data_IF_497440141605
#
_entry.id   IF_497440141605
#
_cell.length_a   1.000
_cell.length_b   1.000
_cell.length_c   1.000
_cell.angle_alpha   90.00
_cell.angle_beta   90.00
_cell.angle_gamma   90.00
#
_symmetry.space_group_name_H-M   'P 1'
#
loop_
_entity.id
_entity.type
_entity.pdbx_description
1 polymer ?
#
# COMPACT_ATOMS: atom_id res chain seq x y z
N UNK A 1 -13.67 -5.43 -1.47
CA UNK A 1 -12.90 -5.87 -0.51
C UNK A 1 -12.95 -4.16 -0.22
N UNK A 2 -12.61 -3.49 1.16
CA UNK A 2 -12.52 -2.66 1.72
C UNK A 2 -11.43 -2.16 2.55
N UNK A 3 -10.74 -1.30 2.06
CA UNK A 3 -9.01 -1.57 2.84
C UNK A 3 -9.36 -0.27 3.67
N UNK A 4 -8.26 -0.85 5.06
CA UNK A 4 -8.50 -0.15 5.92
C UNK A 4 -6.89 0.58 6.48
N UNK A 5 -6.87 1.35 6.57
CA UNK A 5 -5.04 1.79 7.34
C UNK A 5 -5.29 1.45 8.82
N UNK A 6 -4.91 -0.10 9.89
CA UNK A 6 -4.91 -0.08 11.04
C UNK A 6 -4.01 1.18 11.76
N UNK A 7 -3.75 2.07 11.37
CA UNK A 7 -2.60 3.00 12.00
C UNK A 7 -3.04 4.15 12.13
N UNK A 8 -3.90 5.03 11.40
CA UNK A 8 -4.62 6.27 10.98
C UNK A 8 -6.45 5.97 10.82
N UNK A 9 -6.81 4.73 10.80
CA UNK A 9 -7.96 4.22 11.03
C UNK A 9 -8.82 4.69 9.72
N UNK A 10 -8.13 5.11 8.79
CA UNK A 10 -8.71 5.84 7.20
C UNK A 10 -8.99 4.46 6.68
N UNK A 11 -10.46 4.36 6.19
CA UNK A 11 -11.02 3.20 4.78
C UNK A 11 -10.81 3.54 3.70
N UNK A 12 -10.90 2.85 2.71
CA UNK A 12 -11.09 3.52 1.74
C UNK A 12 -12.24 2.01 0.68
N UNK A 13 -12.96 2.31 -0.07
CA UNK A 13 -13.57 1.37 -0.73
C UNK A 13 -12.81 -0.08 -1.66
N UNK A 14 -11.74 0.59 -1.96
CA UNK A 14 -10.55 -0.48 -2.62
C UNK A 14 -9.74 0.59 -2.22
N UNK A 15 -8.45 -0.58 -2.07
CA UNK A 15 -6.97 -0.34 -2.03
C UNK A 15 -6.61 0.87 -2.72
N UNK A 16 -6.39 1.98 -2.10
CA UNK A 16 -5.80 2.87 -3.08
C UNK A 16 -4.68 3.04 -4.01
N UNK A 17 -3.86 1.74 -3.89
CA UNK A 17 -2.68 1.05 -4.78
C UNK A 17 -3.08 0.51 -6.08
N UNK A 18 -4.03 -0.52 -5.75
CA UNK A 18 -5.14 -0.63 -6.91
C UNK A 18 -5.75 0.71 -8.16
N UNK A 19 -5.88 1.79 -7.61
CA UNK A 19 -6.45 2.56 -8.44
C UNK A 19 -5.03 3.30 -9.58
N UNK A 20 -4.18 2.62 -9.52
CA UNK A 20 -2.99 2.91 -10.75
C UNK A 20 -2.37 1.50 -11.29
N UNK A 21 -2.03 1.85 -12.24
CA UNK A 21 -1.67 0.34 -12.77
C UNK A 21 -0.11 -0.23 -12.17
N UNK A 22 0.18 -1.35 -12.06
CA UNK A 22 1.11 -1.82 -11.42
C UNK A 22 2.88 -1.33 -12.12
N UNK A 23 3.71 -0.57 -12.19
CA UNK A 23 5.23 -0.19 -13.28
C UNK A 23 5.69 -1.63 -13.00
N UNK A 24 5.50 -2.29 -12.12
CA UNK A 24 6.45 -3.66 -12.05
C UNK A 24 6.04 -4.95 -12.79
N UNK A 25 4.91 -5.41 -13.02
CA UNK A 25 4.18 -6.59 -13.43
C UNK A 25 3.27 -5.82 -14.32
N UNK A 26 2.68 -4.42 -14.66
CA UNK A 26 2.09 -4.36 -15.65
C UNK A 26 0.81 -4.67 -15.75
N UNK A 27 0.16 -4.94 -14.39
CA UNK A 27 -0.95 -5.16 -13.85
C UNK A 27 -2.13 -3.95 -13.80
N UNK A 28 -3.19 -3.94 -14.46
CA UNK A 28 -3.94 -3.04 -14.43
C UNK A 28 -4.82 -2.16 -13.38
N UNK A 29 -5.27 -1.49 -13.69
CA UNK A 29 -6.24 -1.18 -12.28
C UNK A 29 -6.84 -1.68 -11.75
N UNK A 30 -7.60 -2.10 -10.64
CA UNK A 30 -8.37 -2.57 -9.76
C UNK A 30 -8.22 -4.42 -10.15
N UNK A 31 -6.83 -4.56 -9.94
CA UNK A 31 -6.51 -5.76 -9.99
C UNK A 31 -5.28 -5.85 -9.60
N UNK A 32 -5.11 -7.03 -8.83
CA UNK A 32 -3.64 -7.36 -7.24
C UNK A 32 -2.71 -7.47 -8.50
N UNK A 33 -1.97 -7.06 -7.93
CA UNK A 33 -0.48 -7.86 -8.57
C UNK A 33 -0.46 -9.26 -8.63
N UNK A 34 0.15 -9.44 -10.01
CA UNK A 34 0.61 -11.02 -10.50
C UNK A 34 2.41 -10.93 -9.70
N UNK A 35 2.32 -12.06 -9.15
CA UNK A 35 3.53 -12.48 -9.09
C UNK A 35 3.86 -14.45 -9.21
N UNK A 36 4.81 -14.67 -9.69
CA UNK A 36 5.03 -16.11 -10.35
C UNK A 36 5.81 -16.86 -8.46
N UNK A 37 6.10 -16.36 -7.95
CA UNK A 37 6.51 -16.87 -6.89
C UNK A 37 5.21 -17.46 -5.49
N UNK A 38 5.16 -18.18 -4.96
CA UNK A 38 3.82 -18.10 -3.71
C UNK A 38 4.18 -17.53 -2.40
N UNK A 39 5.30 -16.60 -2.38
CA UNK A 39 5.31 -15.92 -1.17
C UNK A 39 4.43 -14.48 -0.66
N UNK A 40 3.81 -14.41 -0.13
CA UNK A 40 2.96 -13.32 -0.14
C UNK A 40 2.92 -11.66 0.31
N UNK A 41 2.74 -11.19 -0.77
CA UNK A 41 2.81 -9.50 -1.22
C UNK A 41 2.03 -9.66 -2.30
N UNK A 42 0.65 -8.91 -1.50
CA UNK A 42 -0.65 -9.06 -2.81
C UNK A 42 -0.44 -7.95 -4.07
N UNK A 43 0.28 -6.61 -3.39
CA UNK A 43 0.63 -5.80 -4.42
C UNK A 43 2.23 -5.39 -3.82
N UNK A 44 2.86 -4.73 -5.43
CA UNK A 44 4.45 -4.14 -4.85
C UNK A 44 4.51 -3.02 -4.60
N UNK A 45 5.83 -2.87 -3.63
CA UNK A 45 5.67 -1.53 -3.11
C UNK A 45 5.77 -0.34 -4.13
N UNK A 46 6.48 -0.62 -5.39
CA UNK A 46 6.67 0.27 -6.23
C UNK A 46 5.33 0.68 -6.61
N UNK A 47 4.22 -0.28 -6.63
CA UNK A 47 2.71 0.57 -7.27
C UNK A 47 2.25 1.51 -6.28
N UNK A 48 2.51 0.81 -4.40
CA UNK A 48 1.95 1.51 -3.59
C UNK A 48 2.85 3.01 -3.67
N UNK A 49 4.01 3.31 -4.23
CA UNK A 49 4.48 4.62 -4.48
C UNK A 49 4.01 5.45 -5.74
N UNK A 50 3.63 4.68 -6.81
CA UNK A 50 2.45 5.23 -7.72
C UNK A 50 1.23 5.68 -7.51
N UNK A 51 0.35 5.58 -6.87
CA UNK A 51 -0.49 5.56 -6.03
C UNK A 51 -0.59 6.65 -4.97
N UNK A 52 0.61 6.61 -4.22
CA UNK A 52 1.39 8.21 -3.48
C UNK A 52 1.01 9.10 -4.46
N UNK A 53 2.38 9.01 -5.49
CA UNK A 53 2.64 10.32 -6.05
C UNK A 53 1.31 10.63 -7.45
N UNK A 54 0.50 9.52 -7.44
CA UNK A 54 -1.28 10.03 -8.23
C UNK A 54 -2.10 10.78 -7.34
N UNK A 55 -1.34 10.44 -5.75
CA UNK A 55 -2.53 11.31 -4.84
C UNK A 55 -3.78 10.56 -4.27
N UNK A 56 -4.16 9.32 -5.07
CA UNK A 56 -4.78 8.06 -4.38
C UNK A 56 -4.45 7.84 -2.69
N UNK A 57 -3.53 7.24 -2.47
CA UNK A 57 -2.98 7.61 -1.41
C UNK A 57 -2.11 8.53 -0.79
N UNK A 58 -2.19 8.88 0.70
CA UNK A 58 -1.27 10.10 1.28
C UNK A 58 -0.95 9.14 2.07
N UNK A 59 0.24 10.16 2.66
CA UNK A 59 0.67 9.73 3.81
C UNK A 59 0.03 9.40 5.20
N UNK A 60 -0.11 8.53 6.01
CA UNK A 60 -0.22 8.22 7.02
C UNK A 60 -0.43 9.55 8.30
N UNK A 61 -1.57 9.98 8.42
CA UNK A 61 -1.51 11.06 9.60
C UNK A 61 -0.95 10.52 10.79
N UNK A 62 -1.42 8.98 10.96
CA UNK A 62 -0.51 8.37 12.55
C UNK A 62 0.55 8.61 12.80
N UNK A 63 1.05 8.39 14.66
CA UNK A 63 2.09 8.83 14.98
C UNK A 63 3.29 7.76 14.14
N UNK A 64 4.36 8.10 13.87
CA UNK A 64 5.83 7.12 13.29
C UNK A 64 5.64 5.77 14.52
N UNK A 65 5.42 4.52 13.89
CA UNK A 65 6.22 3.48 14.29
C UNK A 65 7.19 3.96 14.92
N UNK A 66 7.60 3.85 16.52
CA UNK A 66 8.88 3.90 16.82
C UNK A 66 9.81 3.11 16.33
N UNK A 67 11.09 3.22 15.96
CA UNK A 67 12.01 2.53 15.53
C UNK A 67 12.63 1.47 15.98
N UNK A 68 12.93 0.30 15.95
CA UNK A 68 13.19 -0.75 17.08
C UNK A 68 14.50 -0.41 18.04
N UNK A 69 15.27 0.85 17.68
CA UNK A 69 15.69 1.62 18.41
C UNK A 69 16.09 2.61 19.84
N UNK A 70 14.12 2.85 19.18
CA UNK A 70 13.84 4.18 20.25
C UNK A 70 13.00 2.74 21.64
N UNK A 71 12.79 1.40 21.25
CA UNK A 71 12.52 1.07 22.30
C UNK A 71 12.80 0.14 23.59
N UNK A 72 14.40 0.59 23.59
CA UNK A 72 15.19 0.21 24.51
C UNK A 72 15.59 1.45 25.68
N UNK A 73 14.96 2.51 25.37
CA UNK A 73 15.51 3.44 26.84
C UNK A 73 14.50 3.09 28.17
#
# INVERSE_FOLDING_TARGET
MTANCSRCGQTWPRDPALEVPCPTCHTPVGRKCRRPSKHGCDIHASRDREAMKAGHLTKCPGPKRKTRQEVKA
#
